data_IF_374745001498
#
_entry.id   IF_374745001498
#
_cell.length_a   1.000
_cell.length_b   1.000
_cell.length_c   1.000
_cell.angle_alpha   90.00
_cell.angle_beta   90.00
_cell.angle_gamma   90.00
#
_symmetry.space_group_name_H-M   'P 1'
#
loop_
_entity.id
_entity.type
_entity.pdbx_description
1 polymer ?
#
# COMPACT_ATOMS: atom_id res chain seq x y z
N UNK A 1 -27.16 -5.96 24.21
CA UNK A 1 -26.55 -4.87 22.75
C UNK A 1 -25.18 -6.07 22.43
N UNK A 2 -25.83 -6.17 20.95
CA UNK A 2 -25.02 -6.90 20.06
C UNK A 2 -24.71 -6.44 18.95
N UNK A 3 -23.80 -6.34 18.96
CA UNK A 3 -22.82 -5.35 17.28
C UNK A 3 -22.39 -6.81 16.30
N UNK A 4 -23.29 -7.35 15.62
CA UNK A 4 -22.98 -7.72 14.47
C UNK A 4 -22.11 -7.15 13.42
N UNK A 5 -20.93 -7.54 13.00
CA UNK A 5 -20.07 -6.76 12.45
C UNK A 5 -20.67 -7.30 10.58
N UNK A 6 -20.46 -5.77 9.90
CA UNK A 6 -21.29 -5.87 8.78
C UNK A 6 -20.37 -6.59 7.77
N UNK A 7 -20.61 -7.29 7.46
CA UNK A 7 -20.53 -8.15 6.56
C UNK A 7 -20.92 -7.63 4.80
N UNK A 8 -19.93 -7.39 4.13
CA UNK A 8 -19.74 -6.62 2.56
C UNK A 8 -18.16 -6.39 2.21
N UNK A 9 -17.94 -7.12 0.84
CA UNK A 9 -18.56 -7.78 0.07
C UNK A 9 -17.49 -9.19 -0.51
N UNK A 10 -18.31 -9.78 -1.07
CA UNK A 10 -17.96 -11.20 -2.10
C UNK A 10 -17.55 -10.46 -3.63
N UNK A 11 -16.45 -10.37 -3.91
CA UNK A 11 -15.78 -10.32 -5.10
C UNK A 11 -15.94 -11.06 -5.63
N UNK A 12 -16.71 -11.99 -6.61
CA UNK A 12 -16.35 -13.15 -6.92
C UNK A 12 -16.48 -12.86 -8.21
N UNK A 13 -16.17 -13.58 -9.36
CA UNK A 13 -16.14 -13.81 -11.14
C UNK A 13 -16.46 -12.79 -11.47
N UNK A 14 -15.63 -11.66 -12.58
CA UNK A 14 -15.63 -11.42 -13.68
C UNK A 14 -13.82 -11.47 -14.70
N UNK A 15 -14.27 -12.51 -15.60
CA UNK A 15 -13.20 -12.32 -16.42
C UNK A 15 -12.01 -13.52 -16.45
N UNK A 16 -12.23 -14.87 -16.60
CA UNK A 16 -10.93 -15.63 -17.19
C UNK A 16 -10.62 -14.88 -18.26
N UNK A 17 -9.18 -14.86 -18.62
CA UNK A 17 -8.70 -14.60 -19.99
C UNK A 17 -6.89 -13.92 -19.72
N UNK A 18 -6.25 -14.90 -20.32
CA UNK A 18 -4.72 -14.02 -20.72
C UNK A 18 -3.94 -13.34 -20.07
N UNK A 19 -2.75 -14.33 -19.81
CA UNK A 19 -1.37 -13.87 -19.81
C UNK A 19 -0.58 -12.35 -19.55
N UNK A 20 -1.47 -11.04 -19.22
CA UNK A 20 -1.47 -9.64 -19.23
C UNK A 20 -0.90 -9.00 -17.94
N UNK A 21 -1.21 -9.45 -16.79
CA UNK A 21 -1.16 -8.85 -15.12
C UNK A 21 -0.37 -9.46 -14.04
N UNK A 22 1.21 -9.91 -13.87
CA UNK A 22 2.11 -10.19 -12.98
C UNK A 22 1.90 -9.23 -11.44
N UNK A 23 0.20 -8.55 -11.88
CA UNK A 23 -0.30 -8.87 -10.66
C UNK A 23 -0.43 -9.63 -9.43
N UNK A 24 0.26 -9.88 -8.76
CA UNK A 24 0.00 -11.13 -7.54
C UNK A 24 -1.65 -11.50 -7.12
N UNK A 25 -2.53 -12.32 -7.72
CA UNK A 25 -4.09 -12.39 -7.40
C UNK A 25 -4.36 -12.94 -6.18
N UNK A 26 -2.65 -12.57 -4.94
CA UNK A 26 -2.88 -12.89 -3.59
C UNK A 26 -2.90 -11.78 -2.52
N UNK A 27 -3.94 -11.78 -1.32
CA UNK A 27 -3.73 -10.24 -0.82
C UNK A 27 -2.31 -10.24 -0.33
N UNK A 28 -2.07 -8.64 -0.42
CA UNK A 28 -0.64 -8.53 0.30
C UNK A 28 -0.76 -8.72 1.63
N UNK A 29 0.44 -9.05 2.17
CA UNK A 29 0.87 -8.63 3.78
C UNK A 29 0.67 -7.05 3.99
N UNK A 30 0.63 -6.85 5.26
CA UNK A 30 0.31 -5.05 5.41
C UNK A 30 1.95 -4.87 5.28
N UNK A 31 3.33 -5.40 5.38
CA UNK A 31 4.21 -4.99 5.26
C UNK A 31 4.49 -5.06 3.98
N UNK A 32 4.02 -6.00 3.01
CA UNK A 32 4.69 -6.26 1.78
C UNK A 32 3.25 -5.13 0.88
N UNK A 33 2.56 -4.54 1.58
CA UNK A 33 1.36 -3.11 0.86
C UNK A 33 2.56 -2.07 1.32
N UNK A 34 3.14 -1.80 2.98
CA UNK A 34 3.63 -0.68 2.93
C UNK A 34 4.68 -0.13 2.27
N UNK A 35 5.74 -1.40 1.88
CA UNK A 35 6.70 -1.53 1.48
C UNK A 35 6.46 -1.13 -0.24
N UNK A 36 4.99 -1.51 -0.60
CA UNK A 36 5.19 -1.14 -2.39
C UNK A 36 4.63 0.20 -2.63
N UNK A 37 3.76 0.50 -1.36
CA UNK A 37 3.38 2.10 -1.25
C UNK A 37 4.48 3.14 -1.17
N UNK A 38 5.37 2.48 -0.37
CA UNK A 38 6.91 3.68 -0.34
C UNK A 38 7.77 3.20 -1.27
N UNK A 39 7.76 2.45 -2.15
CA UNK A 39 8.26 2.36 -3.72
C UNK A 39 7.59 2.92 -4.56
N UNK A 40 6.64 2.90 -4.63
CA UNK A 40 5.82 3.57 -5.57
C UNK A 40 5.40 5.05 -5.33
N UNK A 41 5.13 5.30 -4.33
CA UNK A 41 5.50 6.94 -3.78
C UNK A 41 6.72 7.56 -4.15
N UNK A 42 8.18 6.89 -4.01
CA UNK A 42 8.90 7.64 -4.55
C UNK A 42 9.09 8.04 -6.32
N UNK A 43 8.70 6.65 -6.56
CA UNK A 43 8.81 7.00 -8.41
C UNK A 43 8.22 7.82 -8.66
N UNK A 44 6.59 7.66 -8.38
CA UNK A 44 5.68 8.89 -8.76
C UNK A 44 5.94 10.55 -8.71
N UNK A 45 6.71 10.78 -6.84
CA UNK A 45 7.48 11.66 -6.67
C UNK A 45 8.61 12.35 -7.49
N UNK A 46 9.12 11.40 -8.08
CA UNK A 46 10.20 11.67 -9.06
C UNK A 46 9.51 12.20 -10.50
N UNK A 47 8.89 11.47 -10.74
CA UNK A 47 7.76 12.04 -12.15
C UNK A 47 6.93 13.66 -11.46
N UNK A 48 6.53 13.62 -10.74
CA UNK A 48 5.52 14.65 -10.28
C UNK A 48 6.99 15.75 -10.18
N UNK A 49 8.26 15.86 -9.83
CA UNK A 49 9.39 16.85 -9.73
C UNK A 49 9.74 17.14 -10.89
N UNK A 50 9.60 16.40 -12.10
CA UNK A 50 10.26 15.85 -13.65
C UNK A 50 8.99 16.95 -14.06
N UNK A 51 7.46 17.00 -13.58
CA UNK A 51 6.75 17.35 -14.47
C UNK A 51 6.23 18.90 -13.78
N UNK A 52 7.14 19.19 -12.56
CA UNK A 52 6.87 20.77 -11.65
C UNK A 52 5.49 20.88 -11.13
N UNK A 53 5.31 19.33 -10.60
CA UNK A 53 4.03 19.14 -9.87
C UNK A 53 3.91 19.11 -9.00
N UNK A 54 4.40 20.38 -7.89
CA UNK A 54 5.20 20.90 -6.48
C UNK A 54 4.47 19.98 -5.75
N UNK A 55 2.75 20.45 -5.59
CA UNK A 55 1.87 19.89 -4.80
C UNK A 55 1.67 18.72 -4.41
N UNK A 56 2.03 18.05 -5.77
CA UNK A 56 1.69 16.39 -6.09
C UNK A 56 2.98 16.02 -5.15
N UNK A 57 4.09 16.18 -5.46
CA UNK A 57 5.67 15.87 -5.48
C UNK A 57 5.30 15.93 -3.79
N UNK A 58 5.05 16.86 -2.81
CA UNK A 58 4.61 17.13 -1.82
C UNK A 58 4.09 15.98 -1.39
N UNK A 59 2.94 15.36 -1.63
CA UNK A 59 1.82 14.90 -1.01
C UNK A 59 2.99 13.30 -1.27
N UNK A 60 3.23 13.24 -2.34
CA UNK A 60 3.59 11.55 -2.25
C UNK A 60 5.24 11.08 -1.54
N UNK A 61 6.08 12.55 -1.10
CA UNK A 61 6.84 12.63 0.29
C UNK A 61 6.00 12.31 1.36
N UNK A 62 5.40 13.04 1.78
CA UNK A 62 4.35 12.56 2.78
C UNK A 62 3.68 11.20 2.80
N UNK A 63 3.00 10.34 1.52
CA UNK A 63 2.67 9.12 1.46
C UNK A 63 4.16 8.13 1.76
N UNK A 64 5.67 8.46 1.46
CA UNK A 64 6.23 7.59 1.28
C UNK A 64 6.88 7.84 2.76
N UNK A 65 7.21 8.86 3.42
CA UNK A 65 6.90 9.09 5.10
C UNK A 65 6.54 8.16 5.23
N UNK A 66 5.37 8.32 5.90
CA UNK A 66 4.30 7.57 6.55
C UNK A 66 4.21 5.95 6.23
N UNK A 67 4.63 5.85 4.95
CA UNK A 67 5.02 4.26 4.50
C UNK A 67 6.04 3.74 4.88
N UNK A 68 7.09 4.14 4.92
CA UNK A 68 8.44 3.88 5.66
C UNK A 68 8.70 3.75 7.07
N UNK A 69 7.49 4.30 7.95
CA UNK A 69 7.47 4.25 9.10
C UNK A 69 6.16 3.35 9.46
N UNK A 70 5.68 3.03 8.64
CA UNK A 70 4.81 0.92 8.76
C UNK A 70 5.63 0.23 8.54
N UNK A 71 6.64 0.04 7.52
CA UNK A 71 7.37 -0.75 7.01
C UNK A 71 8.52 -0.64 8.56
N UNK A 72 8.71 0.37 8.99
CA UNK A 72 9.34 -0.21 10.40
C UNK A 72 8.79 -0.53 11.66
N UNK A 73 7.44 -0.18 11.66
CA UNK A 73 6.77 -0.70 12.47
C UNK A 73 6.40 -2.31 12.59
N UNK A 74 6.51 -2.68 11.17
CA UNK A 74 5.45 -3.90 10.83
C UNK A 74 6.79 -5.00 10.55
N UNK A 75 8.70 -4.57 10.48
CA UNK A 75 8.89 -4.99 10.74
C UNK A 75 10.23 -5.15 11.83
N UNK A 76 9.83 -4.65 12.55
CA UNK A 76 9.92 -4.95 13.92
C UNK A 76 9.40 -5.77 14.83
N UNK A 77 10.19 -7.44 15.14
CA UNK A 77 9.23 -7.69 15.78
C UNK A 77 9.38 -7.42 16.80
N UNK A 78 7.61 -7.84 17.66
CA UNK A 78 7.58 -7.33 18.73
C UNK A 78 8.51 -7.01 19.45
N UNK A 79 8.88 -5.74 20.49
CA UNK A 79 9.28 -6.05 21.55
C UNK A 79 8.41 -6.30 22.90
N UNK A 80 8.51 -7.49 22.70
CA UNK A 80 7.50 -7.99 24.00
C UNK A 80 8.51 -7.66 24.71
N UNK A 81 8.79 -6.49 25.55
CA UNK A 81 8.91 -6.18 27.15
C UNK A 81 7.70 -5.47 27.40
N UNK A 82 7.13 -5.97 27.74
CA UNK A 82 6.69 -5.95 29.88
C UNK A 82 5.83 -6.85 30.24
#
# INVERSE_FOLDING_TARGET
MKQKASKLVSLESITSGGDEDDVPNRPMSPLEAASFIEGMAAELRAMARNTKLSALSYFLEMARIEASAEVERLASPSSERH
#
